data_IF_907778412352
#
_entry.id   IF_907778412352
#
_cell.length_a   1.000
_cell.length_b   1.000
_cell.length_c   1.000
_cell.angle_alpha   90.00
_cell.angle_beta   90.00
_cell.angle_gamma   90.00
#
_symmetry.space_group_name_H-M   'P 1'
#
loop_
_entity.id
_entity.type
_entity.pdbx_description
1 polymer ?
#
# COMPACT_ATOMS: atom_id res chain seq x y z
N UNK A 1 -12.59 11.29 -1.16
CA UNK A 1 -13.12 9.93 -1.11
C UNK A 1 -14.30 9.91 -0.82
N UNK A 2 -15.32 9.29 -0.77
CA UNK A 2 -16.51 8.91 0.01
C UNK A 2 -16.34 7.88 0.92
N UNK A 3 -17.70 7.90 1.83
CA UNK A 3 -17.72 6.61 2.50
C UNK A 3 -18.43 5.69 1.86
N UNK A 4 -19.50 5.81 0.58
CA UNK A 4 -19.65 4.61 -0.47
C UNK A 4 -18.42 3.96 -1.17
N UNK A 5 -17.19 4.91 -1.41
CA UNK A 5 -16.42 4.26 -2.44
C UNK A 5 -15.78 3.08 -1.64
N UNK A 6 -15.70 2.30 -2.42
CA UNK A 6 -14.96 0.77 -2.46
C UNK A 6 -13.24 1.25 -2.49
N UNK A 7 -12.74 0.45 -1.26
CA UNK A 7 -11.56 0.92 -1.11
C UNK A 7 -10.40 -0.05 -0.91
N UNK A 8 -9.42 -0.34 -1.52
CA UNK A 8 -8.34 -1.12 -1.22
C UNK A 8 -7.01 -0.68 -0.90
N UNK A 9 -6.65 -1.07 0.31
CA UNK A 9 -5.61 -0.79 1.07
C UNK A 9 -4.42 -1.49 1.17
N UNK A 10 -3.34 -0.61 0.82
CA UNK A 10 -2.46 -1.55 0.25
C UNK A 10 -1.15 -2.21 1.55
N UNK A 11 -1.38 -2.85 2.16
CA UNK A 11 -1.00 -3.30 3.22
C UNK A 11 0.71 -3.86 3.05
N UNK A 12 1.25 -3.38 3.59
CA UNK A 12 2.64 -4.26 3.80
C UNK A 12 3.00 -5.11 5.24
N UNK A 13 2.60 -5.13 6.30
CA UNK A 13 2.65 -5.28 7.33
C UNK A 13 3.55 -4.57 8.42
N UNK A 14 3.90 -3.20 7.75
CA UNK A 14 4.52 -2.48 8.85
C UNK A 14 3.27 -1.63 9.27
N UNK A 15 3.34 -0.80 10.45
CA UNK A 15 2.83 -0.40 11.28
C UNK A 15 1.79 0.87 10.79
N UNK A 16 1.87 1.80 9.62
CA UNK A 16 1.46 3.06 9.22
C UNK A 16 0.58 2.19 8.27
N UNK A 17 0.49 1.35 7.53
CA UNK A 17 -0.39 0.70 6.81
C UNK A 17 -1.58 -0.41 7.01
N UNK A 18 -0.90 -0.70 8.08
CA UNK A 18 -2.07 -2.05 9.24
C UNK A 18 -3.26 -0.50 10.30
N UNK A 19 -2.50 0.40 10.51
CA UNK A 19 -3.07 1.72 11.29
C UNK A 19 -4.19 2.16 10.34
N UNK A 20 -3.52 2.47 8.87
CA UNK A 20 -4.52 2.94 8.22
C UNK A 20 -5.61 2.20 8.22
N UNK A 21 -5.35 1.40 7.41
CA UNK A 21 -6.55 -0.42 7.52
C UNK A 21 -7.89 -0.07 8.81
N UNK A 22 -6.90 -0.42 9.48
CA UNK A 22 -7.59 -0.07 11.28
C UNK A 22 -8.91 1.28 11.36
N UNK A 23 -7.86 2.54 10.79
CA UNK A 23 -9.23 3.83 11.23
C UNK A 23 -9.92 3.93 9.95
N UNK A 24 -10.07 3.19 8.92
CA UNK A 24 -10.98 3.54 7.74
C UNK A 24 -11.78 2.84 8.22
N UNK A 25 -11.53 1.34 8.69
CA UNK A 25 -12.80 0.25 9.92
C UNK A 25 -13.31 1.61 10.33
N UNK A 26 -12.82 1.53 11.37
CA UNK A 26 -13.24 2.63 12.63
C UNK A 26 -14.32 3.73 12.24
N UNK A 27 -13.77 4.00 11.45
CA UNK A 27 -14.82 5.43 10.59
C UNK A 27 -15.90 4.86 9.74
N UNK A 28 -15.66 3.91 9.80
CA UNK A 28 -16.95 2.97 9.01
C UNK A 28 -16.94 3.17 7.08
N UNK A 29 -15.64 3.16 6.86
CA UNK A 29 -15.19 2.96 5.28
C UNK A 29 -15.23 1.48 4.85
N UNK A 30 -15.87 1.40 3.69
CA UNK A 30 -15.46 0.02 3.04
C UNK A 30 -14.04 -0.30 2.37
N UNK A 31 -13.58 -0.47 3.50
CA UNK A 31 -12.09 -0.88 3.23
C UNK A 31 -11.46 -2.69 3.15
N UNK A 32 -11.19 -2.74 1.89
CA UNK A 32 -10.28 -4.16 2.34
C UNK A 32 -8.93 -3.90 1.58
N UNK A 33 -8.64 -4.66 2.17
CA UNK A 33 -6.32 -4.85 2.07
C UNK A 33 -6.35 -5.67 1.09
N UNK A 34 -4.84 -5.42 0.19
CA UNK A 34 -4.17 -6.13 -0.62
C UNK A 34 -2.75 -6.32 0.47
N UNK A 35 -2.03 -7.85 0.57
CA UNK A 35 -1.11 -8.09 0.80
C UNK A 35 -0.53 -8.40 -0.63
N UNK A 36 0.62 -7.96 -0.97
CA UNK A 36 1.52 -8.14 -2.19
C UNK A 36 2.82 -9.10 -1.21
N UNK A 37 2.84 -10.09 -1.56
CA UNK A 37 4.02 -11.02 -0.95
C UNK A 37 5.22 -11.29 -2.01
N UNK A 38 6.71 -10.96 -1.72
CA UNK A 38 7.17 -10.66 -2.43
C UNK A 38 8.33 -11.77 -2.26
N UNK A 39 7.75 -12.95 -1.97
CA UNK A 39 9.06 -14.30 -2.15
C UNK A 39 10.44 -13.74 -1.05
N UNK A 40 10.30 -13.02 -0.26
CA UNK A 40 11.71 -12.64 0.24
C UNK A 40 11.56 -13.54 1.74
N UNK A 41 12.29 -14.35 2.07
CA UNK A 41 12.84 -15.30 3.00
C UNK A 41 12.80 -14.38 4.26
N UNK A 42 12.20 -14.88 5.54
CA UNK A 42 11.94 -14.26 7.04
C UNK A 42 11.65 -12.83 6.89
N UNK A 43 11.27 -11.97 5.86
CA UNK A 43 10.74 -10.58 5.48
C UNK A 43 9.01 -11.18 5.38
N UNK A 44 8.81 -11.87 4.13
CA UNK A 44 7.23 -11.83 4.00
C UNK A 44 6.73 -12.51 4.77
N UNK A 45 7.19 -13.45 5.41
CA UNK A 45 6.60 -14.83 6.29
C UNK A 45 5.75 -13.67 7.56
N UNK A 46 7.26 -12.63 7.97
CA UNK A 46 6.91 -12.22 9.40
C UNK A 46 5.84 -10.69 9.15
N UNK A 47 5.82 -10.24 7.63
CA UNK A 47 4.91 -9.21 7.85
C UNK A 47 3.51 -10.37 7.04
N UNK A 48 3.36 -11.14 6.68
CA UNK A 48 1.94 -11.56 6.12
C UNK A 48 1.93 -12.34 7.67
N UNK A 49 2.23 -13.01 8.28
CA UNK A 49 1.73 -13.15 9.54
C UNK A 49 0.74 -12.21 10.29
N UNK A 50 1.64 -10.75 10.73
CA UNK A 50 0.77 -9.14 11.06
C UNK A 50 -0.33 -9.16 10.54
N UNK A 51 -0.27 -9.32 8.96
CA UNK A 51 -1.27 -9.07 8.27
C UNK A 51 -2.75 -9.59 8.56
N UNK A 52 -2.22 -11.18 8.26
CA UNK A 52 -2.98 -12.04 8.53
C UNK A 52 -3.60 -11.69 10.19
N UNK A 53 -3.08 -11.78 11.04
CA UNK A 53 -3.70 -11.34 12.41
C UNK A 53 -4.21 -10.88 12.78
N UNK A 54 -3.68 -9.10 12.45
CA UNK A 54 -4.81 -7.95 11.83
C UNK A 54 -6.38 -8.13 11.23
N UNK A 55 -5.97 -8.89 10.36
CA UNK A 55 -7.42 -9.36 9.89
C UNK A 55 -7.98 -10.20 10.21
N UNK A 56 -7.84 -11.27 10.86
CA UNK A 56 -8.36 -11.82 11.78
C UNK A 56 -9.06 -11.39 12.89
N UNK A 57 -8.34 -10.63 13.31
CA UNK A 57 -8.92 -10.14 15.21
C UNK A 57 -9.56 -8.88 15.32
N UNK A 58 -9.42 -8.31 13.57
CA UNK A 58 -10.35 -7.02 13.34
C UNK A 58 -10.73 -6.69 12.55
N UNK A 59 -10.18 -6.93 11.17
CA UNK A 59 -10.89 -6.67 10.07
C UNK A 59 -12.58 -7.14 9.27
N UNK A 60 -12.28 -8.94 9.42
CA UNK A 60 -13.32 -9.67 9.34
C UNK A 60 -14.71 -9.42 10.47
N UNK A 61 -14.59 -8.49 11.60
CA UNK A 61 -15.94 -8.18 12.33
C UNK A 61 -16.02 -7.00 11.85
N UNK A 62 -15.45 -6.32 11.31
CA UNK A 62 -15.88 -4.97 10.77
C UNK A 62 -16.34 -5.50 8.95
N UNK A 63 -16.42 -6.98 8.51
CA UNK A 63 -16.42 -7.34 7.16
C UNK A 63 -15.84 -7.00 6.12
N UNK A 64 -14.54 -6.32 6.43
CA UNK A 64 -13.38 -6.17 5.59
C UNK A 64 -12.20 -7.40 5.36
N UNK A 65 -11.85 -7.56 3.98
CA UNK A 65 -11.38 -8.42 3.52
C UNK A 65 -9.94 -8.62 3.32
N UNK A 66 -9.32 -9.68 3.83
CA UNK A 66 -7.79 -9.52 3.43
C UNK A 66 -7.30 -10.42 1.69
N UNK A 67 -7.24 -9.41 1.29
CA UNK A 67 -6.38 -10.49 -0.24
C UNK A 67 -5.20 -10.28 -0.49
N UNK A 68 -4.18 -11.80 -0.52
CA UNK A 68 -2.88 -12.13 -0.70
C UNK A 68 -2.67 -12.16 -2.14
N UNK A 69 -1.48 -11.99 -2.57
CA UNK A 69 -1.05 -12.26 -4.21
C UNK A 69 0.42 -12.31 -3.57
N UNK A 70 0.73 -13.74 -4.09
CA UNK A 70 2.39 -14.06 -4.04
C UNK A 70 2.83 -13.77 -5.55
N UNK A 71 3.77 -12.82 -5.64
CA UNK A 71 4.72 -13.08 -6.29
C UNK A 71 5.12 -14.36 -7.33
N UNK A 72 6.02 -14.85 -6.47
CA UNK A 72 5.99 -16.24 -6.98
C UNK A 72 4.88 -17.10 -7.83
N UNK A 73 3.91 -16.92 -7.36
CA UNK A 73 2.69 -17.64 -7.74
C UNK A 73 2.63 -16.85 -9.44
N UNK A 74 2.48 -15.75 -9.52
CA UNK A 74 2.58 -14.62 -10.42
C UNK A 74 3.36 -15.09 -11.97
N UNK A 75 4.87 -15.13 -11.03
CA UNK A 75 6.04 -14.50 -11.75
C UNK A 75 6.36 -15.84 -11.87
N UNK A 76 6.59 -16.85 -11.16
CA UNK A 76 7.07 -17.80 -11.08
C UNK A 76 8.34 -17.95 -10.61
N UNK A 77 9.06 -16.56 -9.81
CA UNK A 77 9.79 -16.30 -9.11
C UNK A 77 9.70 -15.27 -7.86
N UNK A 78 10.95 -14.94 -7.13
CA UNK A 78 10.46 -14.39 -5.79
C UNK A 78 11.06 -12.64 -6.48
N UNK A 79 10.86 -11.93 -5.58
CA UNK A 79 11.53 -9.95 -6.49
C UNK A 79 13.25 -10.42 -6.51
N UNK A 80 13.66 -10.84 -5.68
CA UNK A 80 15.24 -11.01 -5.65
C UNK A 80 15.69 -11.24 -7.04
N UNK A 81 15.41 -12.48 -7.55
CA UNK A 81 15.41 -13.35 -8.97
C UNK A 81 15.15 -12.56 -9.97
N UNK A 82 13.92 -12.55 -9.89
CA UNK A 82 12.95 -11.32 -11.28
C UNK A 82 14.02 -10.55 -11.51
N UNK A 83 14.30 -9.57 -9.86
CA UNK A 83 15.24 -8.18 -10.27
C UNK A 83 17.07 -9.11 -10.97
N UNK A 84 17.21 -9.71 -10.95
CA UNK A 84 18.64 -10.03 -11.35
C UNK A 84 18.21 -11.15 -12.85
N UNK A 85 17.43 -11.58 -12.87
CA UNK A 85 16.27 -11.63 -14.87
C UNK A 85 16.43 -10.51 -15.82
N UNK A 86 16.01 -9.39 -14.94
CA UNK A 86 15.22 -8.06 -15.64
C UNK A 86 16.57 -6.95 -15.21
N UNK A 87 17.79 -7.13 -14.83
CA UNK A 87 18.70 -6.31 -15.08
C UNK A 87 18.60 -5.05 -14.12
N UNK A 88 17.66 -4.80 -13.15
CA UNK A 88 17.12 -3.66 -12.32
C UNK A 88 17.60 -3.71 -10.95
N UNK A 89 17.56 -2.68 -10.28
CA UNK A 89 17.76 -2.88 -8.75
C UNK A 89 16.21 -3.54 -8.09
N UNK A 90 16.71 -4.27 -7.32
CA UNK A 90 15.72 -4.71 -6.54
C UNK A 90 14.85 -4.29 -5.92
N UNK A 91 14.83 -3.04 -5.51
CA UNK A 91 13.75 -1.78 -4.93
C UNK A 91 12.91 -1.33 -6.28
N UNK A 92 13.30 -1.12 -7.16
CA UNK A 92 12.94 -0.41 -8.70
C UNK A 92 11.75 -1.81 -8.88
N UNK A 93 12.76 -2.68 -8.63
CA UNK A 93 11.85 -4.25 -9.80
C UNK A 93 10.41 -4.25 -9.01
N UNK A 94 10.82 -4.23 -7.25
CA UNK A 94 9.66 -4.37 -6.28
C UNK A 94 8.73 -3.18 -6.01
N UNK A 95 9.14 -2.19 -6.84
CA UNK A 95 8.13 -1.10 -6.75
C UNK A 95 7.18 -1.36 -7.89
N UNK A 96 7.52 -1.47 -9.41
CA UNK A 96 7.28 -1.96 -10.03
C UNK A 96 5.77 -2.88 -10.53
N UNK A 97 6.89 -4.37 -9.81
CA UNK A 97 5.43 -5.45 -9.41
C UNK A 97 4.36 -4.95 -8.50
N UNK A 98 4.90 -4.30 -7.11
CA UNK A 98 3.77 -3.68 -6.27
C UNK A 98 2.45 -2.84 -7.03
N UNK A 99 3.05 -1.73 -7.79
CA UNK A 99 1.89 -0.97 -8.37
C UNK A 99 1.06 -1.90 -9.13
N UNK A 100 2.38 -2.56 -10.28
CA UNK A 100 0.80 -3.42 -11.11
C UNK A 100 -0.08 -4.37 -10.64
N UNK A 101 0.43 -4.69 -9.20
CA UNK A 101 -0.60 -6.18 -8.55
C UNK A 101 -1.88 -5.05 -8.00
N UNK A 102 -1.47 -3.98 -7.37
CA UNK A 102 -2.42 -2.91 -6.35
C UNK A 102 -3.19 -2.61 -7.65
N UNK A 103 -3.06 -1.83 -8.83
CA UNK A 103 -3.87 -1.34 -10.44
C UNK A 103 -4.74 -2.63 -10.85
N UNK A 104 -3.88 -4.10 -10.81
CA UNK A 104 -4.86 -5.29 -11.88
C UNK A 104 -5.84 -5.34 -10.74
N UNK A 105 -5.71 -5.85 -9.40
CA UNK A 105 -6.85 -5.93 -8.05
C UNK A 105 -7.29 -4.64 -8.16
N UNK A 106 -7.53 -3.38 -7.86
CA UNK A 106 -8.31 -3.11 -7.54
C UNK A 106 -8.83 -2.96 -8.92
N UNK A 107 -8.66 -3.09 -10.64
CA UNK A 107 -9.63 -2.72 -11.38
C UNK A 107 -10.36 -3.88 -11.83
N UNK A 108 -9.73 -5.41 -11.60
CA UNK A 108 -10.37 -6.86 -11.66
C UNK A 108 -11.41 -6.99 -10.44
N UNK A 109 -11.76 -6.47 -9.25
CA UNK A 109 -12.61 -6.30 -8.22
C UNK A 109 -13.19 -4.86 -7.89
N UNK A 110 -13.04 -3.83 -9.10
CA UNK A 110 -13.53 -2.84 -9.22
C UNK A 110 -13.78 -1.95 -8.26
N UNK A 111 -12.54 -1.58 -7.18
CA UNK A 111 -12.21 -1.02 -5.87
C UNK A 111 -12.23 0.75 -6.76
N UNK A 112 -12.85 1.53 -6.13
CA UNK A 112 -12.67 3.16 -6.50
C UNK A 112 -11.68 3.76 -6.55
N UNK A 113 -11.10 3.12 -5.21
CA UNK A 113 -10.23 4.36 -4.23
C UNK A 113 -9.25 3.13 -3.78
N UNK A 114 -7.45 3.06 -4.24
CA UNK A 114 -6.15 2.66 -3.99
C UNK A 114 -5.75 3.89 -2.45
N UNK A 115 -5.56 3.28 -1.54
CA UNK A 115 -5.42 3.90 -0.28
C UNK A 115 -3.87 3.43 0.00
N UNK A 116 -2.99 4.16 0.38
CA UNK A 116 -1.51 3.93 0.88
C UNK A 116 -1.08 4.66 1.99
N UNK A 117 -0.66 3.72 2.98
CA UNK A 117 -0.45 4.02 4.03
C UNK A 117 1.02 5.91 4.20
N UNK A 118 1.55 6.18 3.12
CA UNK A 118 1.82 7.12 3.47
C UNK A 118 2.03 8.51 4.18
N UNK A 119 2.90 8.43 5.26
CA UNK A 119 2.86 9.58 6.22
C UNK A 119 3.19 11.12 5.84
N UNK A 120 3.22 12.32 6.79
CA UNK A 120 3.94 13.08 6.11
C UNK A 120 5.65 12.98 6.36
N UNK A 121 6.61 12.30 7.13
CA UNK A 121 7.32 12.33 6.80
C UNK A 121 7.73 11.50 5.49
N UNK A 122 7.43 10.38 5.37
CA UNK A 122 7.39 10.20 3.72
C UNK A 122 7.20 11.18 2.55
N UNK A 123 6.19 11.57 2.69
CA UNK A 123 6.21 13.28 1.38
C UNK A 123 7.12 14.07 1.72
N UNK A 124 7.87 14.50 3.11
CA UNK A 124 8.65 15.16 3.25
C UNK A 124 9.84 15.23 2.34
N UNK A 125 10.36 13.65 3.13
CA UNK A 125 11.62 12.96 2.34
C UNK A 125 11.48 13.21 0.89
N UNK A 126 10.27 12.54 0.51
CA UNK A 126 10.01 12.49 -0.81
C UNK A 126 10.45 13.88 -1.81
N UNK A 127 9.68 14.88 -0.93
CA UNK A 127 9.55 16.17 -1.61
C UNK A 127 11.37 16.50 -1.71
N UNK A 128 11.89 16.73 -0.72
CA UNK A 128 13.30 16.88 -0.23
C UNK A 128 13.94 15.94 -1.58
N UNK A 129 14.31 15.05 -1.55
CA UNK A 129 14.60 14.14 -2.42
C UNK A 129 14.68 14.62 -3.23
N UNK A 130 13.24 14.46 -4.84
CA UNK A 130 12.86 14.95 -5.59
C UNK A 130 13.94 16.53 -5.75
N UNK A 131 13.68 17.34 -5.24
CA UNK A 131 14.35 19.00 -5.40
C UNK A 131 16.06 18.59 -4.98
N UNK A 132 16.50 18.33 -4.25
CA UNK A 132 17.44 17.75 -4.38
C UNK A 132 18.14 16.81 -5.91
N UNK A 133 17.46 16.13 -6.29
CA UNK A 133 17.68 15.85 -7.74
C UNK A 133 17.34 16.24 -8.74
N UNK A 134 16.82 17.58 -8.61
CA UNK A 134 16.01 17.93 -10.09
C UNK A 134 15.24 17.27 -10.55
N UNK A 135 14.24 16.23 -9.95
CA UNK A 135 13.35 16.04 -10.40
C UNK A 135 11.73 16.18 -10.89
N UNK A 136 11.89 16.98 -11.27
CA UNK A 136 10.73 18.12 -11.98
C UNK A 136 9.52 17.32 -12.21
N UNK A 137 9.25 16.60 -12.52
CA UNK A 137 8.56 15.38 -13.17
C UNK A 137 7.60 14.14 -11.82
N UNK A 138 8.52 14.23 -11.00
CA UNK A 138 8.09 13.57 -10.00
C UNK A 138 7.36 14.48 -8.69
N UNK A 139 8.07 15.47 -8.81
CA UNK A 139 7.04 16.53 -7.74
C UNK A 139 5.53 17.12 -8.12
N UNK A 140 5.32 16.89 -9.06
CA UNK A 140 3.85 16.72 -10.20
C UNK A 140 3.28 15.93 -9.26
N UNK A 141 3.70 14.47 -9.04
CA UNK A 141 3.10 13.04 -8.71
C UNK A 141 3.09 13.19 -7.11
N UNK A 142 3.29 14.28 -6.33
CA UNK A 142 3.21 13.62 -5.25
C UNK A 142 1.59 14.58 -3.98
N UNK A 143 0.93 14.96 -5.30
CA UNK A 143 -0.57 15.05 -4.76
C UNK A 143 -0.89 13.77 -3.45
N UNK A 144 -1.75 14.40 -2.18
CA UNK A 144 -2.11 13.34 -1.43
C UNK A 144 -3.27 12.71 -2.19
N UNK A 145 -3.46 12.95 -3.38
CA UNK A 145 -4.58 12.50 -4.43
C UNK A 145 -4.31 12.46 -5.85
N UNK A 146 -4.19 11.34 -6.34
CA UNK A 146 -4.06 11.36 -7.79
C UNK A 146 -5.26 10.57 -8.59
N UNK A 147 -5.47 11.54 -9.36
CA UNK A 147 -6.80 10.53 -10.23
C UNK A 147 -5.95 9.79 -11.47
N UNK A 148 -7.02 8.64 -11.50
CA UNK A 148 -6.72 7.80 -12.24
C UNK A 148 -6.06 7.85 -13.47
N UNK A 149 -4.74 7.07 -13.54
CA UNK A 149 -4.14 7.45 -14.58
C UNK A 149 -4.77 6.58 -16.42
N UNK A 150 -5.69 6.02 -16.06
CA UNK A 150 -6.24 5.18 -16.99
C UNK A 150 -7.46 5.27 -17.00
N UNK A 151 -8.58 5.09 -17.72
CA UNK A 151 -9.75 4.74 -17.20
C UNK A 151 -10.32 3.95 -17.00
N UNK A 152 -10.89 3.21 -15.73
CA UNK A 152 -11.22 1.93 -14.94
C UNK A 152 -10.04 1.67 -13.81
N UNK A 153 -8.94 2.40 -13.64
CA UNK A 153 -7.88 2.66 -12.70
C UNK A 153 -8.74 3.22 -11.34
N UNK A 154 -8.60 2.44 -10.71
CA UNK A 154 -8.55 3.26 -9.34
C UNK A 154 -7.58 4.57 -8.98
N UNK A 155 -8.91 5.70 -8.20
CA UNK A 155 -8.03 6.50 -7.54
C UNK A 155 -6.88 6.56 -6.92
N UNK A 156 -5.84 7.32 -6.93
CA UNK A 156 -4.55 7.10 -5.28
C UNK A 156 -5.15 8.03 -4.51
N UNK A 157 -4.91 7.57 -3.36
CA UNK A 157 -5.06 8.32 -2.11
C UNK A 157 -4.25 8.29 -0.53
N UNK A 158 -3.39 8.92 -0.28
CA UNK A 158 -2.30 8.96 1.26
C UNK A 158 -3.44 9.59 2.20
N UNK A 159 -4.21 8.68 2.72
CA UNK A 159 -4.88 9.56 3.83
C UNK A 159 -3.98 9.90 5.17
N UNK A 160 -2.89 9.46 5.31
CA UNK A 160 -1.92 9.95 6.33
C UNK A 160 -0.75 10.60 6.06
N UNK A 161 -1.09 11.83 4.79
CA UNK A 161 -0.04 12.09 4.46
C UNK A 161 0.35 13.58 5.47
N UNK A 162 -0.80 13.94 6.51
CA UNK A 162 -0.78 15.48 7.35
C UNK A 162 -0.35 14.46 8.93
N UNK A 163 0.12 13.10 9.01
CA UNK A 163 0.12 12.46 10.11
C UNK A 163 1.81 11.95 10.57
N UNK A 164 2.51 12.73 11.14
CA UNK A 164 3.78 12.10 11.60
C UNK A 164 4.13 11.08 11.88
N UNK A 165 4.92 10.21 11.58
CA UNK A 165 5.12 8.77 11.79
C UNK A 165 5.31 8.56 13.71
N UNK A 166 5.64 9.71 14.48
CA UNK A 166 5.11 9.29 15.60
C UNK A 166 3.86 9.74 16.34
N UNK A 167 2.68 10.50 15.34
CA UNK A 167 1.66 9.99 15.83
C UNK A 167 1.02 8.73 15.42
N UNK A 168 1.64 8.33 14.03
CA UNK A 168 0.53 6.92 13.49
C UNK A 168 1.63 5.85 14.65
N UNK A 169 2.76 5.71 15.39
CA UNK A 169 3.49 5.15 15.85
C UNK A 169 2.72 5.36 17.48
N UNK A 170 1.94 6.33 18.59
CA UNK A 170 1.65 6.67 19.40
C UNK A 170 0.90 6.17 18.70
N UNK A 171 -0.63 6.25 18.24
CA UNK A 171 -1.65 5.61 17.81
C UNK A 171 -1.13 3.58 17.84
N UNK A 172 -0.58 3.46 17.22
CA UNK A 172 -0.55 1.95 16.82
C UNK A 172 -0.02 1.17 18.52
N UNK A 173 0.50 2.18 19.00
CA UNK A 173 0.69 1.33 20.54
C UNK A 173 -0.61 1.51 21.62
N UNK A 174 -1.19 2.32 21.35
CA UNK A 174 -2.65 2.47 22.29
C UNK A 174 -3.57 2.13 21.78
N UNK A 175 -4.08 0.99 20.69
CA UNK A 175 -4.76 0.75 19.95
C UNK A 175 -4.14 -1.09 19.87
#
# INVERSE_FOLDING_TARGET
>A
FSPDDRILVAVSGGKDSVTLWEILLKLGYRADALYVDLGISGYSERSHEKVERFARDVAESCGSKLIVHTVEEDAGAGIKELATLVKRPTCSTCGTIKRYQFNRVAWENKYDVMATGHNLDDEAARLLGNVLQWQEEYLQKQSPTLPASVEGFAKKVKPLYRMTEREIAAYAVVN
#
